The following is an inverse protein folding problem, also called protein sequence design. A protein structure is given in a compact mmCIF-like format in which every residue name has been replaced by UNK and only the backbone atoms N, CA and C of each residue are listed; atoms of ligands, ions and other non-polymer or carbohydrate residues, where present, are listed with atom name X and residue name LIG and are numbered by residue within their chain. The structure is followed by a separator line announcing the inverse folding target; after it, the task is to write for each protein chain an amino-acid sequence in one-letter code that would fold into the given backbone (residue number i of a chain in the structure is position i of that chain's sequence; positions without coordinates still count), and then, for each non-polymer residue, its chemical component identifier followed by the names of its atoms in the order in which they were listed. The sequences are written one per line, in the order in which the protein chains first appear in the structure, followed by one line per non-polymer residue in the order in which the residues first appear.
data_IF_583762765002
#
_entry.id   IF_583762765002
#
_cell.length_a   1.000
_cell.length_b   1.000
_cell.length_c   1.000
_cell.angle_alpha   90.00
_cell.angle_beta   90.00
_cell.angle_gamma   90.00
#
_symmetry.space_group_name_H-M   'P 1'
#
loop_
_entity.id
_entity.type
_entity.pdbx_description
1 polymer ?
#
# COMPACT_ATOMS: atom_id res chain seq x y z
N UNK A 1 -12.50 49.64 11.71
CA UNK A 1 -12.88 48.64 11.61
C UNK A 1 -12.13 47.83 11.14
N UNK A 2 -11.27 47.14 11.97
CA UNK A 2 -10.89 46.01 11.40
C UNK A 2 -11.55 44.45 11.80
N UNK A 3 -11.74 43.86 10.78
CA UNK A 3 -12.11 42.62 10.86
C UNK A 3 -11.14 41.79 10.60
N UNK A 4 -10.76 41.06 11.31
CA UNK A 4 -9.65 39.60 11.78
C UNK A 4 -10.68 38.42 11.31
N UNK A 5 -10.79 38.20 9.98
CA UNK A 5 -11.28 36.92 9.60
C UNK A 5 -10.00 35.91 10.34
N UNK A 6 -10.59 35.23 11.21
CA UNK A 6 -10.13 34.36 11.83
C UNK A 6 -10.63 32.69 11.42
N UNK A 7 -9.90 32.53 10.32
CA UNK A 7 -9.85 31.22 9.43
C UNK A 7 -9.58 30.23 10.91
N UNK A 8 -10.29 29.37 11.78
CA UNK A 8 -10.05 28.34 12.01
C UNK A 8 -9.40 27.22 10.95
N UNK A 9 -8.52 27.25 10.85
CA UNK A 9 -7.68 26.11 10.29
C UNK A 9 -8.01 24.78 11.33
N UNK A 10 -9.30 24.06 10.50
CA UNK A 10 -9.72 22.61 11.27
C UNK A 10 -8.25 21.59 10.51
N UNK A 11 -7.50 21.67 11.01
CA UNK A 11 -5.94 20.68 11.23
C UNK A 11 -7.26 19.53 11.62
N UNK A 12 -7.45 18.68 10.69
CA UNK A 12 -7.66 16.99 10.35
C UNK A 12 -6.62 16.16 10.88
N UNK A 13 -7.08 15.77 12.41
CA UNK A 13 -5.78 15.02 12.56
C UNK A 13 -5.90 13.97 11.87
N UNK A 14 -4.67 13.91 10.64
CA UNK A 14 -4.79 12.40 9.96
C UNK A 14 -4.59 11.08 10.74
N UNK A 15 -5.94 10.30 10.69
CA UNK A 15 -6.15 9.19 11.00
C UNK A 15 -5.57 7.98 10.20
N UNK A 16 -4.40 8.14 9.75
CA UNK A 16 -3.52 7.43 8.31
C UNK A 16 -2.65 6.65 9.40
N UNK A 17 -2.21 5.09 9.30
CA UNK A 17 -0.84 4.58 10.14
C UNK A 17 0.18 4.78 9.65
N UNK A 18 1.02 5.46 9.08
CA UNK A 18 2.25 5.44 8.50
C UNK A 18 2.69 4.07 8.47
N UNK A 19 3.47 3.63 7.67
CA UNK A 19 3.79 2.19 6.98
C UNK A 19 5.56 2.66 6.93
N UNK A 20 6.79 1.90 7.58
CA UNK A 20 7.98 1.98 7.20
C UNK A 20 8.38 2.40 5.66
N UNK A 21 8.91 3.79 5.52
CA UNK A 21 9.27 3.79 3.91
C UNK A 21 10.84 3.05 3.62
N UNK A 22 10.93 2.34 2.58
CA UNK A 22 11.97 1.73 2.42
C UNK A 22 12.94 2.65 2.33
N UNK A 23 14.49 2.29 2.28
CA UNK A 23 15.47 3.64 2.14
C UNK A 23 15.72 4.14 0.40
N UNK A 24 15.35 2.87 -0.43
CA UNK A 24 15.33 3.38 -1.74
C UNK A 24 14.42 3.96 -2.04
N UNK A 25 13.03 4.31 -1.50
CA UNK A 25 11.42 5.11 -1.86
C UNK A 25 12.09 6.38 -0.82
N UNK A 26 12.55 6.76 -0.09
CA UNK A 26 12.79 7.52 0.94
C UNK A 26 13.78 8.73 -0.12
N UNK A 27 14.74 7.96 -1.16
CA UNK A 27 14.98 9.04 -1.88
C UNK A 27 14.41 9.60 -3.12
N UNK A 28 13.63 9.39 -3.06
CA UNK A 28 12.41 9.81 -4.14
C UNK A 28 11.37 10.69 -3.36
N UNK A 29 11.27 12.22 -3.98
CA UNK A 29 10.63 13.04 -3.23
C UNK A 29 9.02 12.70 -3.63
N UNK A 30 8.75 12.30 -5.12
CA UNK A 30 7.43 11.71 -5.17
C UNK A 30 6.91 10.86 -4.69
N UNK A 31 7.38 9.85 -3.85
CA UNK A 31 7.09 8.73 -2.82
C UNK A 31 7.05 9.54 -1.43
N UNK A 32 8.01 10.19 -1.20
CA UNK A 32 7.93 11.13 0.13
C UNK A 32 6.46 11.76 -0.18
N UNK A 33 6.13 12.57 -1.10
CA UNK A 33 4.82 13.33 -1.09
C UNK A 33 4.12 12.73 -0.85
N UNK A 34 3.73 11.05 -1.63
CA UNK A 34 2.22 10.57 -1.29
C UNK A 34 2.84 9.84 0.27
N UNK A 35 3.58 9.48 0.59
CA UNK A 35 3.77 8.61 1.71
C UNK A 35 3.68 9.93 3.21
N UNK A 36 4.00 10.93 3.28
CA UNK A 36 3.63 11.58 4.15
C UNK A 36 2.66 13.20 3.80
N UNK A 37 1.92 12.17 2.69
CA UNK A 37 0.00 12.53 2.79
C UNK A 37 0.51 14.46 2.29
N UNK A 38 1.13 14.49 1.54
CA UNK A 38 1.31 16.51 1.36
C UNK A 38 0.21 16.84 0.52
N UNK A 39 -0.38 16.08 -0.48
CA UNK A 39 -1.34 16.20 -0.57
C UNK A 39 -2.83 16.17 -0.21
N UNK A 40 -2.85 15.94 1.03
CA UNK A 40 -3.89 16.36 1.95
C UNK A 40 -4.24 17.83 2.72
N UNK A 41 -3.57 18.52 2.20
CA UNK A 41 -3.17 19.91 2.89
C UNK A 41 -4.14 20.75 1.39
N UNK A 42 -4.45 20.49 -0.15
CA UNK A 42 -4.92 20.68 -1.05
C UNK A 42 -6.02 20.30 -1.02
N UNK A 43 -7.03 21.27 -1.99
CA UNK A 43 -7.69 21.03 -2.86
C UNK A 43 -8.88 19.59 -3.06
N UNK A 44 -9.44 18.71 -3.07
CA UNK A 44 -9.68 17.22 -3.43
C UNK A 44 -9.48 16.92 -5.06
N UNK A 45 -9.93 17.90 -5.87
CA UNK A 45 -9.50 17.24 -7.34
C UNK A 45 -8.05 17.49 -7.36
N UNK A 46 -7.23 18.96 -7.08
CA UNK A 46 -6.15 18.61 -7.12
C UNK A 46 -5.27 17.91 -6.87
N UNK A 47 -5.70 17.50 -5.09
CA UNK A 47 -5.29 16.03 -4.53
C UNK A 47 -5.00 15.19 -5.40
N UNK A 48 -6.55 14.49 -5.96
CA UNK A 48 -6.42 13.47 -7.06
C UNK A 48 -5.27 13.42 -8.44
N UNK A 49 -5.23 14.45 -8.84
CA UNK A 49 -4.33 15.21 -10.00
C UNK A 49 -3.09 15.00 -9.21
N UNK A 50 -2.22 15.21 -8.76
CA UNK A 50 -1.02 15.10 -7.85
C UNK A 50 -1.00 13.79 -7.64
N UNK A 51 -1.42 13.11 -7.16
CA UNK A 51 -1.78 11.51 -6.67
C UNK A 51 -1.21 10.49 -8.06
N UNK A 52 -2.41 11.28 -8.68
CA UNK A 52 -2.17 10.49 -10.60
C UNK A 52 -1.00 10.43 -10.91
N UNK A 53 -0.61 12.24 -11.17
CA UNK A 53 0.60 12.82 -11.84
C UNK A 53 1.79 11.87 -11.56
N UNK A 54 1.79 11.81 -10.24
CA UNK A 54 3.28 10.88 -9.07
C UNK A 54 2.84 9.42 -9.35
N UNK A 55 2.13 8.96 -9.33
CA UNK A 55 2.25 7.56 -9.46
C UNK A 55 2.42 7.28 -11.11
N UNK A 56 2.21 7.95 -11.84
CA UNK A 56 2.15 7.79 -13.44
C UNK A 56 4.29 8.40 -14.16
N UNK A 57 4.38 9.06 -13.19
CA UNK A 57 5.66 9.36 -13.40
C UNK A 57 6.79 8.13 -12.53
N UNK A 58 6.12 7.35 -11.75
CA UNK A 58 7.01 6.72 -10.91
C UNK A 58 6.89 4.95 -11.94
N UNK A 59 5.42 5.40 -12.64
CA UNK A 59 5.58 3.86 -13.25
C UNK A 59 4.87 3.18 -12.72
N UNK A 60 3.91 3.36 -11.89
CA UNK A 60 3.11 2.59 -10.98
C UNK A 60 1.10 2.43 -11.56
N UNK A 61 0.95 2.94 -12.92
CA UNK A 61 -0.38 3.08 -13.35
C UNK A 61 -0.81 1.78 -13.78
N UNK A 62 -2.05 1.67 -14.45
CA UNK A 62 -2.46 0.28 -15.29
C UNK A 62 -2.19 -1.03 -14.55
N UNK A 63 -3.03 -0.92 -12.96
CA UNK A 63 -3.25 -2.19 -12.16
C UNK A 63 -1.77 -3.02 -12.57
N UNK A 64 -1.03 -2.51 -12.51
CA UNK A 64 0.35 -2.93 -12.58
C UNK A 64 0.98 -4.30 -11.74
N UNK A 65 0.82 -3.83 -10.37
CA UNK A 65 1.33 -4.48 -9.35
C UNK A 65 3.00 -4.02 -8.97
N UNK A 66 3.34 -2.98 -9.84
CA UNK A 66 4.87 -2.31 -9.66
C UNK A 66 4.85 -2.12 -8.31
N UNK A 67 4.45 -1.36 -7.38
CA UNK A 67 4.78 -0.52 -6.73
C UNK A 67 4.63 -1.56 -5.84
N UNK A 68 3.88 -2.46 -5.67
CA UNK A 68 3.66 -3.75 -4.75
C UNK A 68 5.11 -4.80 -4.67
N UNK A 69 5.62 -4.78 -5.90
CA UNK A 69 6.70 -5.43 -6.13
C UNK A 69 7.81 -4.26 -5.25
N UNK A 70 7.80 -3.58 -5.53
CA UNK A 70 8.84 -2.37 -5.17
C UNK A 70 9.28 -2.17 -3.71
N UNK A 71 8.01 -2.17 -3.27
CA UNK A 71 8.01 -2.29 -1.73
C UNK A 71 8.42 -3.23 -1.08
N UNK A 72 7.73 -4.52 -1.30
CA UNK A 72 8.49 -5.71 -1.21
C UNK A 72 9.71 -6.39 -1.34
N UNK A 73 10.40 -5.61 -2.28
CA UNK A 73 11.72 -5.87 -3.16
C UNK A 73 12.81 -4.70 -2.06
N UNK A 74 12.16 -3.52 -1.55
CA UNK A 74 13.31 -2.74 -1.10
C UNK A 74 12.76 -3.32 0.16
N UNK A 75 12.08 -3.35 1.18
CA UNK A 75 11.75 -3.76 2.06
C UNK A 75 12.82 -4.51 2.12
N UNK A 76 12.54 -6.11 1.65
CA UNK A 76 13.59 -6.96 1.63
C UNK A 76 15.21 -6.50 1.80
N UNK A 77 15.55 -5.80 0.63
CA UNK A 77 16.89 -5.19 0.91
C UNK A 77 17.03 -4.66 2.01
N UNK A 78 16.38 -3.75 2.66
CA UNK A 78 16.65 -3.42 3.84
C UNK A 78 16.62 -3.89 5.13
N UNK A 79 16.10 -4.99 5.24
CA UNK A 79 16.38 -6.07 6.27
C UNK A 79 17.57 -6.97 6.19
N UNK A 80 17.92 -7.49 4.70
CA UNK A 80 19.30 -7.48 4.19
C UNK A 80 20.15 -7.41 4.81
N UNK A 81 20.29 -5.92 4.40
CA UNK A 81 21.62 -4.55 4.87
C UNK A 81 21.25 -4.76 6.34
N UNK A 82 20.36 -4.34 7.19
CA UNK A 82 20.43 -4.30 8.23
C UNK A 82 20.71 -5.90 9.22
N UNK A 83 20.69 -7.17 9.05
CA UNK A 83 21.17 -8.11 9.43
C UNK A 83 22.44 -8.48 8.75
N UNK A 84 23.24 -7.21 8.10
CA UNK A 84 24.48 -7.62 7.32
C UNK A 84 24.77 -8.61 6.60
N UNK A 85 23.93 -9.49 5.88
CA UNK A 85 23.97 -10.56 4.90
C UNK A 85 24.56 -9.79 3.39
N UNK A 86 25.52 -10.57 2.79
CA UNK A 86 26.14 -10.36 1.51
C UNK A 86 25.25 -10.74 0.73
N UNK A 87 24.10 -9.84 -0.64
CA UNK A 87 23.83 -10.40 -1.54
C UNK A 87 23.74 -9.44 -2.62
N UNK A 88 23.97 -9.87 -4.01
CA UNK A 88 23.90 -9.29 -5.36
C UNK A 88 22.38 -9.16 -5.71
N UNK A 89 21.65 -7.68 -6.54
CA UNK A 89 20.86 -7.53 -6.85
C UNK A 89 20.65 -7.44 -8.21
N UNK A 90 19.57 -7.90 -8.84
CA UNK A 90 18.97 -8.17 -10.05
C UNK A 90 19.49 -6.44 -11.23
N UNK A 91 20.17 -5.50 -10.68
CA UNK A 91 20.52 -4.42 -11.41
C UNK A 91 22.23 -4.71 -12.07
N UNK A 92 22.77 -5.25 -10.34
CA UNK A 92 24.32 -5.76 -10.54
C UNK A 92 24.54 -7.20 -11.66
N UNK A 93 23.41 -7.98 -11.26
CA UNK A 93 23.24 -9.09 -12.25
C UNK A 93 23.12 -8.58 -13.77
N UNK A 94 22.36 -7.92 -13.85
CA UNK A 94 22.14 -7.20 -15.84
C UNK A 94 23.31 -6.46 -16.07
N UNK A 95 23.94 -6.24 -15.29
CA UNK A 95 25.78 -5.63 -16.12
C UNK A 95 26.50 -6.53 -15.74
N UNK A 96 26.44 -7.31 -15.05
CA UNK A 96 27.45 -8.61 -15.58
C UNK A 96 26.85 -10.26 -16.11
N UNK A 97 27.83 -9.96 -17.16
CA UNK A 97 27.27 -11.14 -18.10
C UNK A 97 27.26 -12.55 -17.81
N UNK A 98 28.61 -12.55 -17.49
CA UNK A 98 29.16 -13.70 -16.29
C UNK A 98 28.21 -14.11 -15.18
N UNK A 99 28.00 -13.60 -13.91
CA UNK A 99 27.23 -14.17 -13.27
C UNK A 99 25.61 -14.07 -14.19
N UNK A 100 25.47 -13.47 -14.60
CA UNK A 100 24.29 -13.92 -15.84
C UNK A 100 24.08 -15.10 -16.49
N UNK A 101 25.05 -15.85 -17.53
CA UNK A 101 25.17 -16.73 -17.54
C UNK A 101 25.50 -18.27 -16.48
N UNK A 102 26.12 -17.96 -15.63
CA UNK A 102 26.03 -18.78 -14.81
C UNK A 102 24.96 -19.09 -14.07
N UNK A 103 23.61 -17.93 -14.25
CA UNK A 103 22.46 -18.02 -13.93
C UNK A 103 21.77 -18.58 -14.66
N UNK A 104 21.79 -19.13 -16.25
CA UNK A 104 21.08 -19.75 -17.51
C UNK A 104 20.28 -18.41 -17.96
N UNK A 105 20.94 -17.28 -17.84
CA UNK A 105 20.14 -16.25 -18.58
C UNK A 105 18.84 -15.59 -17.77
N UNK A 106 19.35 -16.07 -16.66
CA UNK A 106 18.04 -15.29 -15.35
C UNK A 106 18.45 -14.30 -14.63
N UNK A 107 17.68 -13.13 -14.22
CA UNK A 107 18.03 -12.59 -13.37
C UNK A 107 17.12 -11.96 -12.48
N UNK A 108 17.35 -12.78 -11.19
CA UNK A 108 16.21 -12.68 -9.85
C UNK A 108 16.46 -11.68 -9.34
N UNK A 109 15.64 -11.51 -8.22
CA UNK A 109 15.40 -9.75 -7.47
C UNK A 109 16.91 -9.78 -6.62
N UNK A 110 17.28 -11.13 -5.87
CA UNK A 110 18.44 -11.04 -4.94
C UNK A 110 18.95 -12.89 -4.82
N UNK A 111 20.19 -12.12 -4.71
CA UNK A 111 21.15 -13.65 -4.84
C UNK A 111 21.43 -13.54 -3.42
N UNK A 112 21.34 -14.18 -2.87
CA UNK A 112 22.10 -14.13 -1.14
C UNK A 112 23.28 -15.37 -0.99
N UNK A 113 24.24 -14.21 -0.37
CA UNK A 113 25.28 -15.82 -0.40
C UNK A 113 25.23 -16.80 0.57
N UNK A 114 25.54 -17.94 0.72
CA UNK A 114 25.85 -18.86 1.48
C UNK A 114 26.41 -18.37 2.69
N UNK A 115 25.83 -18.54 3.77
CA UNK A 115 26.31 -17.88 5.49
C UNK A 115 25.87 -18.62 6.12
N UNK A 116 26.36 -18.73 7.71
CA UNK A 116 25.89 -19.17 8.79
C UNK A 116 25.46 -20.96 8.75
N UNK A 117 24.24 -20.86 9.00
CA UNK A 117 23.85 -22.54 8.72
C UNK A 117 23.65 -22.64 7.34
N UNK A 118 23.20 -21.99 6.77
CA UNK A 118 22.99 -22.51 5.28
C UNK A 118 23.95 -23.41 4.36
N UNK A 119 23.40 -24.26 4.02
CA UNK A 119 24.50 -24.91 2.53
C UNK A 119 24.55 -24.63 1.73
N UNK A 120 23.68 -23.70 0.80
CA UNK A 120 23.65 -23.46 -0.43
C UNK A 120 23.61 -21.50 -0.24
N UNK A 121 23.78 -21.51 -1.15
CA UNK A 121 23.37 -19.94 -1.47
C UNK A 121 21.63 -19.28 -1.94
N UNK A 122 21.12 -18.96 -1.70
CA UNK A 122 19.92 -18.53 -1.94
C UNK A 122 19.33 -17.55 -3.06
N UNK A 123 18.92 -17.77 -3.56
CA UNK A 123 18.08 -16.59 -4.90
C UNK A 123 16.82 -16.30 -4.61
N UNK A 124 16.21 -15.31 -3.86
CA UNK A 124 14.91 -14.95 -4.00
C UNK A 124 14.66 -14.01 -5.32
N UNK A 125 13.02 -14.29 -5.75
CA UNK A 125 12.79 -13.53 -6.97
C UNK A 125 11.11 -13.20 -6.19
N UNK A 126 11.26 -12.04 -6.46
CA UNK A 126 9.58 -11.22 -5.51
C UNK A 126 8.81 -11.36 -6.94
N UNK A 127 7.56 -11.59 -6.91
CA UNK A 127 6.18 -12.10 -7.64
C UNK A 127 5.22 -11.89 -7.33
N UNK A 128 4.71 -10.54 -7.66
CA UNK A 128 3.62 -10.12 -7.91
C UNK A 128 2.31 -10.18 -9.09
N UNK A 129 2.49 -11.00 -10.21
CA UNK A 129 1.70 -11.35 -11.42
C UNK A 129 0.98 -12.32 -11.21
N UNK A 130 0.07 -12.78 -12.35
CA UNK A 130 -1.33 -13.88 -11.84
C UNK A 130 -0.96 -15.13 -12.15
N UNK A 131 0.37 -15.57 -12.93
CA UNK A 131 0.99 -16.53 -13.27
C UNK A 131 1.16 -17.72 -11.94
N UNK A 132 1.38 -18.80 -12.28
CA UNK A 132 1.31 -19.96 -10.74
C UNK A 132 3.05 -19.58 -10.61
N UNK A 133 3.06 -20.05 -9.03
CA UNK A 133 4.89 -19.73 -8.85
C UNK A 133 5.72 -20.86 -8.80
N UNK A 134 4.99 -22.12 -8.83
CA UNK A 134 5.72 -22.75 -10.08
C UNK A 134 5.95 -22.82 -11.46
N UNK A 135 5.61 -21.93 -12.44
CA UNK A 135 5.97 -21.52 -13.37
C UNK A 135 7.35 -20.57 -13.27
N UNK A 136 7.17 -19.51 -12.32
CA UNK A 136 8.72 -19.18 -11.94
C UNK A 136 9.31 -20.03 -11.11
N UNK A 137 9.40 -20.59 -10.94
CA UNK A 137 10.08 -21.61 -9.85
C UNK A 137 10.44 -22.87 -11.22
N UNK A 138 10.27 -22.93 -11.97
CA UNK A 138 10.77 -23.78 -13.49
C UNK A 138 11.41 -23.00 -14.17
N UNK A 139 11.90 -21.97 -13.74
CA UNK A 139 13.29 -21.10 -14.53
C UNK A 139 14.58 -21.13 -13.43
N UNK A 140 14.39 -21.43 -12.52
CA UNK A 140 15.71 -22.01 -11.88
C UNK A 140 15.77 -23.34 -11.48
N UNK A 141 15.09 -24.36 -11.57
CA UNK A 141 15.45 -25.77 -11.60
C UNK A 141 16.75 -26.24 -11.68
N UNK A 142 17.41 -25.60 -13.19
CA UNK A 142 18.72 -26.29 -13.48
C UNK A 142 20.05 -25.47 -12.40
N UNK A 143 19.25 -24.82 -11.18
CA UNK A 143 20.19 -23.91 -10.63
C UNK A 143 19.92 -25.07 -8.96
N UNK A 144 19.71 -25.98 -9.04
CA UNK A 144 19.02 -26.48 -7.71
C UNK A 144 20.37 -27.15 -7.18
N UNK A 145 21.34 -27.52 -7.90
CA UNK A 145 22.63 -28.24 -7.26
C UNK A 145 23.30 -26.98 -6.62
N UNK A 146 23.39 -25.92 -7.26
CA UNK A 146 24.46 -24.75 -6.49
C UNK A 146 23.19 -23.78 -5.51
N UNK A 147 22.23 -24.07 -5.21
CA UNK A 147 21.18 -22.69 -4.85
C UNK A 147 20.15 -23.32 -4.40
N UNK A 148 19.39 -22.97 -3.38
CA UNK A 148 17.92 -22.98 -3.16
C UNK A 148 17.78 -21.88 -3.11
N UNK A 149 15.69 -22.32 -4.10
CA UNK A 149 15.32 -21.05 -4.76
C UNK A 149 13.79 -20.57 -4.21
N UNK A 150 13.64 -19.44 -3.62
CA UNK A 150 12.19 -18.63 -3.12
C UNK A 150 11.74 -18.01 -3.81
N UNK A 151 10.03 -18.44 -4.09
CA UNK A 151 9.65 -17.23 -4.92
C UNK A 151 8.95 -16.46 -4.24
N UNK A 152 9.35 -15.46 -3.51
CA UNK A 152 8.60 -14.44 -2.55
C UNK A 152 7.11 -13.42 -3.20
N UNK A 153 6.38 -13.66 -2.70
CA UNK A 153 4.92 -13.63 -3.13
C UNK A 153 4.52 -12.81 -1.99
N UNK A 154 3.69 -11.58 -2.18
CA UNK A 154 2.80 -10.69 -1.12
C UNK A 154 1.77 -12.24 -0.16
N UNK A 155 1.01 -13.37 -0.47
CA UNK A 155 0.77 -14.15 0.31
C UNK A 155 1.82 -15.04 0.59
N UNK A 156 3.12 -15.23 0.66
CA UNK A 156 3.79 -16.96 1.03
C UNK A 156 5.23 -15.83 1.93
N UNK A 157 5.46 -14.61 1.65
CA UNK A 157 6.94 -13.81 1.70
C UNK A 157 7.34 -14.70 3.46
N UNK A 158 6.33 -14.44 3.93
CA UNK A 158 6.59 -15.21 5.55
C UNK A 158 7.46 -15.79 5.18
N UNK A 159 6.78 -17.31 5.08
CA UNK A 159 7.12 -18.41 4.78
C UNK A 159 9.13 -18.63 3.83
N UNK A 160 9.16 -17.75 2.76
CA UNK A 160 10.02 -17.65 2.34
C UNK A 160 11.20 -17.04 2.43
N UNK A 161 11.35 -15.88 3.32
CA UNK A 161 12.20 -14.93 3.66
C UNK A 161 12.40 -15.68 5.06
N UNK A 162 12.03 -16.52 5.73
CA UNK A 162 12.57 -17.33 7.21
C UNK A 162 13.75 -17.76 6.45
N UNK A 163 14.29 -18.61 5.54
CA UNK A 163 15.70 -18.66 5.14
C UNK A 163 17.07 -18.12 5.26
N UNK A 164 16.36 -16.88 5.07
CA UNK A 164 17.16 -15.36 5.43
C UNK A 164 17.17 -13.97 6.22
N UNK A 165 16.02 -14.25 6.79
CA UNK A 165 15.24 -13.61 7.83
C UNK A 165 15.09 -14.10 9.50
N UNK A 166 15.42 -12.95 10.56
CA UNK A 166 15.26 -13.72 11.21
C UNK A 166 13.68 -13.81 11.33
N UNK A 167 12.17 -14.26 12.44
CA UNK A 167 11.05 -14.20 12.25
C UNK A 167 10.66 -12.44 13.17
N UNK A 168 11.49 -12.29 13.78
CA UNK A 168 11.08 -10.83 14.04
C UNK A 168 10.92 -9.60 12.91
N UNK A 169 11.73 -9.78 12.19
CA UNK A 169 11.62 -8.62 11.38
C UNK A 169 10.84 -9.32 9.96
N UNK A 170 10.82 -10.32 9.60
CA UNK A 170 9.06 -10.80 9.10
C UNK A 170 8.01 -10.40 9.38
N UNK A 171 7.70 -10.55 10.76
CA UNK A 171 6.49 -10.19 11.47
C UNK A 171 6.62 -8.81 11.39
N UNK A 172 7.79 -7.83 11.58
CA UNK A 172 7.58 -6.65 11.27
C UNK A 172 7.47 -6.08 9.94
N UNK A 173 8.15 -6.64 8.79
CA UNK A 173 7.76 -6.40 7.08
C UNK A 173 6.28 -7.15 7.34
N UNK A 174 5.66 -7.72 7.70
CA UNK A 174 4.35 -8.22 7.91
C UNK A 174 3.42 -7.11 7.77
N UNK A 175 4.08 -6.65 9.34
CA UNK A 175 2.82 -5.85 9.85
C UNK A 175 2.80 -4.47 9.02
N UNK A 176 3.89 -3.92 8.41
CA UNK A 176 4.07 -3.15 7.43
C UNK A 176 3.27 -2.93 6.13
N UNK A 177 3.55 -4.19 5.46
CA UNK A 177 3.15 -4.72 4.31
C UNK A 177 1.82 -4.51 4.47
N UNK A 178 1.16 -5.03 5.53
CA UNK A 178 -0.48 -4.44 5.33
C UNK A 178 -0.90 -2.93 5.61
N UNK A 179 0.11 -2.18 6.31
CA UNK A 179 -0.52 -0.56 6.30
C UNK A 179 0.20 -0.66 5.15
N UNK A 180 0.80 -0.89 3.66
CA UNK A 180 1.04 -0.65 3.01
C UNK A 180 0.17 -1.02 1.83
N UNK A 181 -0.33 -2.25 2.10
CA UNK A 181 -1.77 -2.34 0.87
C UNK A 181 -2.73 -1.79 0.93
N UNK A 182 -3.00 -1.14 2.45
CA UNK A 182 -4.14 -0.31 2.71
C UNK A 182 -4.22 0.75 1.91
N UNK A 183 -2.92 1.52 2.49
CA UNK A 183 -2.38 3.02 1.54
C UNK A 183 -2.51 2.86 0.03
N UNK A 184 -2.06 1.73 -0.49
CA UNK A 184 -1.76 1.36 -1.91
C UNK A 184 -3.16 1.30 -2.39
N UNK A 185 -4.16 0.32 -1.93
CA UNK A 185 -5.79 0.12 -2.55
C UNK A 185 -6.32 1.27 -2.31
N UNK A 186 -6.15 2.17 -1.17
CA UNK A 186 -6.68 3.52 -1.10
C UNK A 186 -6.39 4.93 -2.15
N UNK A 187 -4.79 4.58 -2.46
CA UNK A 187 -4.45 5.64 -4.06
C UNK A 187 -5.33 5.02 -4.97
N UNK A 188 -5.60 3.64 -5.06
CA UNK A 188 -5.82 2.99 -6.63
C UNK A 188 -7.48 3.47 -6.39
N UNK A 189 -8.46 3.04 -5.25
CA UNK A 189 -9.50 3.23 -5.05
C UNK A 189 -9.41 5.15 -5.75
N UNK A 190 -9.28 5.79 -5.57
CA UNK A 190 -8.96 7.19 -5.76
C UNK A 190 -8.79 7.45 -7.16
N UNK A 191 -7.97 6.91 -7.72
CA UNK A 191 -7.85 6.49 -9.04
C UNK A 191 -9.25 5.96 -9.98
N UNK A 192 -9.58 5.31 -9.50
CA UNK A 192 -10.81 4.54 -10.09
C UNK A 192 -12.02 5.34 -10.18
N UNK A 193 -11.99 6.01 -8.60
CA UNK A 193 -13.51 6.57 -8.31
C UNK A 193 -13.42 8.07 -9.41
N UNK A 194 -12.06 8.85 -9.37
CA UNK A 194 -11.98 9.92 -10.65
C UNK A 194 -12.63 9.76 -11.58
N UNK A 195 -12.22 8.35 -12.11
CA UNK A 195 -12.27 7.80 -13.62
C UNK A 195 -13.70 7.51 -13.41
N UNK A 196 -14.61 7.20 -12.58
CA UNK A 196 -16.25 6.38 -12.56
C UNK A 196 -16.61 7.65 -12.77
N UNK A 197 -16.88 8.65 -11.52
CA UNK A 197 -17.45 9.84 -11.39
C UNK A 197 -17.54 11.17 -12.09
N UNK A 198 -16.25 11.23 -12.69
CA UNK A 198 -15.89 12.67 -13.02
C UNK A 198 -16.27 12.25 -15.20
N UNK A 199 -16.13 10.77 -15.59
CA UNK A 199 -16.70 10.30 -16.40
C UNK A 199 -17.45 10.20 -16.89
N UNK A 200 -18.21 9.27 -16.31
CA UNK A 200 -19.53 8.84 -16.50
C UNK A 200 -20.43 9.72 -15.34
N UNK A 201 -19.84 10.95 -14.80
CA UNK A 201 -21.01 12.16 -14.19
C UNK A 201 -22.58 12.05 -15.24
N UNK A 202 -22.09 12.24 -16.22
CA UNK A 202 -23.38 12.59 -17.22
C UNK A 202 -23.90 11.65 -17.54
N UNK A 203 -23.65 10.17 -17.21
CA UNK A 203 -24.59 9.26 -17.32
C UNK A 203 -24.77 8.15 -15.93
N UNK A 204 -25.02 9.22 -15.40
CA UNK A 204 -25.25 8.19 -13.92
C UNK A 204 -26.33 8.86 -13.90
N UNK A 205 -27.86 8.00 -14.11
CA UNK A 205 -29.20 7.92 -13.38
C UNK A 205 -29.17 8.61 -12.23
N UNK A 206 -29.59 9.69 -11.91
CA UNK A 206 -29.86 10.22 -10.68
C UNK A 206 -31.65 9.92 -10.54
N UNK A 207 -31.15 8.74 -9.61
CA UNK A 207 -31.99 8.77 -8.58
C UNK A 207 -32.88 9.65 -7.98
N UNK A 208 -33.90 9.99 -8.38
CA UNK A 208 -34.92 11.13 -8.36
C UNK A 208 -35.58 10.02 -6.31
N UNK A 209 -35.29 10.69 -5.63
CA UNK A 209 -35.89 10.38 -4.48
C UNK A 209 -37.38 10.77 -3.94
N UNK A 210 -37.60 10.20 -3.87
CA UNK A 210 -39.66 10.93 -3.53
C UNK A 210 -39.34 11.77 -2.50
N UNK A 211 -39.97 13.01 -2.14
CA UNK A 211 -40.52 13.99 -1.19
C UNK A 211 -40.62 13.28 -0.59
N UNK A 212 -40.12 13.63 1.14
CA UNK A 212 -40.84 13.20 2.22
C UNK A 212 -42.23 13.19 2.41
N UNK A 213 -42.84 12.41 1.89
CA UNK A 213 -44.43 12.87 2.35
C UNK A 213 -45.01 13.80 3.91
N UNK A 214 -45.74 15.07 3.27
CA UNK A 214 -46.33 15.61 4.86
C UNK A 214 -46.72 15.04 6.01
N UNK A 215 -47.37 13.76 5.54
CA UNK A 215 -47.52 12.97 6.98
C UNK A 215 -46.29 12.33 7.12
N UNK A 216 -45.32 11.68 6.87
CA UNK A 216 -43.63 11.12 7.23
C UNK A 216 -42.60 12.26 8.08
N UNK A 217 -43.03 13.53 6.88
CA UNK A 217 -42.45 14.79 7.91
C UNK A 217 -42.97 15.47 9.15
N UNK A 218 -44.29 15.50 9.10
CA UNK A 218 -45.23 15.11 10.65
C UNK A 218 -44.75 14.25 11.85
N UNK A 219 -44.65 13.05 11.22
CA UNK A 219 -44.40 11.84 12.18
C UNK A 219 -42.97 12.33 12.63
N UNK A 220 -42.31 12.38 11.65
CA UNK A 220 -40.38 12.87 12.17
C UNK A 220 -40.40 13.83 13.34
N UNK A 221 -41.35 15.38 12.63
CA UNK A 221 -41.36 16.15 13.94
C UNK A 221 -41.95 15.95 14.99
N UNK A 222 -42.97 15.18 15.07
CA UNK A 222 -43.72 14.44 16.17
C UNK A 222 -42.81 13.62 17.61
N UNK A 223 -42.20 13.08 16.88
CA UNK A 223 -41.28 11.91 17.08
C UNK A 223 -39.86 12.40 17.61
N UNK A 224 -39.35 13.43 17.12
CA UNK A 224 -38.23 14.68 17.73
C UNK A 224 -39.03 15.41 18.95
N UNK A 225 -40.28 15.77 19.09
CA UNK A 225 -40.35 16.54 20.38
C UNK A 225 -40.96 15.56 21.10
N UNK A 226 -41.31 14.27 21.15
CA UNK A 226 -41.86 13.08 22.17
C UNK A 226 -39.91 12.69 22.69
N UNK A 227 -39.13 12.43 21.52
CA UNK A 227 -37.10 12.07 22.17
C UNK A 227 -37.15 13.65 23.30
N UNK A 228 -37.62 14.56 22.65
CA UNK A 228 -36.98 16.10 23.80
C UNK A 228 -37.90 15.92 25.33
N UNK A 229 -38.91 15.78 24.87
CA UNK A 229 -39.47 15.68 26.33
C UNK A 229 -39.64 14.43 26.88
N UNK A 230 -38.92 12.94 26.36
CA UNK A 230 -38.21 12.10 27.12
C UNK A 230 -37.55 12.09 27.85
N UNK A 231 -36.02 12.68 27.26
CA UNK A 231 -35.13 13.44 27.44
C UNK A 231 -35.32 14.12 28.74
N UNK A 232 -36.09 15.24 28.49
CA UNK A 232 -36.22 15.84 29.77
C UNK A 232 -36.88 15.12 31.04
N UNK A 233 -37.31 14.05 30.70
CA UNK A 233 -38.04 13.72 31.48
C UNK A 233 -36.95 12.64 32.36
N UNK A 234 -36.05 11.96 32.22
CA UNK A 234 -34.91 11.45 32.14
C UNK A 234 -33.95 12.37 32.54
N UNK A 235 -33.47 13.98 32.30
CA UNK A 235 -32.45 14.16 33.06
C UNK A 235 -33.65 15.05 34.31
N UNK A 236 -34.83 15.10 34.59
CA UNK A 236 -35.55 15.74 35.45
C UNK A 236 -35.99 14.40 36.52
N UNK A 237 -35.73 12.76 36.46
CA UNK A 237 -35.35 12.48 37.06
C UNK A 237 -34.39 12.04 37.93
N UNK A 238 -33.76 13.24 38.73
CA UNK A 238 -33.23 12.81 39.84
C UNK A 238 -33.46 11.71 40.62
N UNK A 239 -33.36 10.61 40.60
CA UNK A 239 -32.91 9.52 41.45
C UNK A 239 -32.86 8.33 40.83
N UNK A 240 -31.84 7.56 40.23
CA UNK A 240 -31.18 6.33 40.59
C UNK A 240 -29.99 6.24 40.69
#
# INVERSE_FOLDING_TARGET
MAETDTSTSTSYQFFRKSFHVPRKWAEDERIAYLTEHRYAKIESAMALTNITSKLKELGYMEDNNAMVHDYLDYMTQDLLDMNGEVYIIETELRDNETIKALLGGTTPDFIVKKSGSRAKTVILDVYVGDKQESEVKGKYKALAFFADFYVVTPHNFQKQLASVLPATDIDYLYKNFQIFLAEYYYWRACIKLQKVLVNDMPNIPMRVFPEISVQQQAAKDMYIKDLAVYATKVADCNDI
#
